data_IF_277116995694
#
_entry.id   IF_277116995694
#
_cell.length_a   1.000
_cell.length_b   1.000
_cell.length_c   1.000
_cell.angle_alpha   90.00
_cell.angle_beta   90.00
_cell.angle_gamma   90.00
#
_symmetry.space_group_name_H-M   'P 1'
#
loop_
_entity.id
_entity.type
_entity.pdbx_description
1 polymer ?
#
# COMPACT_ATOMS: atom_id res chain seq x y z
N UNK A 1 -43.81 -22.73 -13.92
CA UNK A 1 -42.88 -21.99 -14.71
C UNK A 1 -42.23 -21.53 -13.94
N UNK A 2 -41.98 -21.31 -12.55
CA UNK A 2 -41.45 -20.36 -11.98
C UNK A 2 -40.11 -21.04 -11.04
N UNK A 3 -39.86 -22.33 -11.24
CA UNK A 3 -38.56 -22.63 -11.17
C UNK A 3 -37.50 -22.49 -12.13
N UNK A 4 -37.35 -22.24 -13.14
CA UNK A 4 -36.71 -22.32 -14.02
C UNK A 4 -36.11 -20.94 -14.32
N UNK A 5 -36.48 -19.97 -13.44
CA UNK A 5 -35.76 -18.77 -13.16
C UNK A 5 -35.37 -18.75 -11.87
N UNK A 6 -35.50 -20.08 -10.89
CA UNK A 6 -34.50 -19.83 -9.53
C UNK A 6 -32.92 -20.41 -9.83
N UNK A 7 -33.21 -20.97 -10.82
CA UNK A 7 -31.30 -21.80 -10.91
C UNK A 7 -30.54 -21.05 -11.70
N UNK A 8 -30.99 -20.39 -12.57
CA UNK A 8 -29.88 -19.23 -12.70
C UNK A 8 -29.20 -18.30 -12.15
N UNK A 9 -29.95 -17.84 -11.29
CA UNK A 9 -30.40 -16.65 -9.91
C UNK A 9 -29.02 -17.62 -8.94
N UNK A 10 -29.64 -18.66 -8.46
CA UNK A 10 -28.28 -19.61 -7.88
C UNK A 10 -26.94 -20.11 -8.07
N UNK A 11 -27.13 -20.02 -9.83
CA UNK A 11 -25.77 -20.46 -9.81
C UNK A 11 -24.84 -18.99 -10.63
N UNK A 12 -25.66 -18.14 -10.69
CA UNK A 12 -25.05 -16.97 -10.54
C UNK A 12 -24.67 -16.38 -9.66
N UNK A 13 -25.52 -16.45 -8.02
CA UNK A 13 -24.89 -16.02 -6.79
C UNK A 13 -23.58 -17.25 -6.09
N UNK A 14 -23.80 -17.93 -6.42
CA UNK A 14 -22.48 -19.15 -6.48
C UNK A 14 -20.93 -18.86 -7.25
N UNK A 15 -21.03 -18.28 -8.00
CA UNK A 15 -19.95 -18.00 -9.26
C UNK A 15 -19.70 -16.50 -8.76
N UNK A 16 -20.49 -15.81 -7.96
CA UNK A 16 -19.94 -14.52 -7.70
C UNK A 16 -19.28 -14.51 -6.75
N UNK A 17 -19.31 -15.37 -5.85
CA UNK A 17 -18.30 -15.50 -4.46
C UNK A 17 -17.23 -15.51 -4.68
N UNK A 18 -17.02 -16.89 -5.63
CA UNK A 18 -15.29 -17.40 -6.14
C UNK A 18 -14.58 -16.35 -6.65
N UNK A 19 -15.09 -15.03 -7.53
CA UNK A 19 -14.55 -14.53 -7.76
C UNK A 19 -14.26 -13.78 -7.53
N UNK A 20 -14.58 -12.99 -6.63
CA UNK A 20 -14.41 -12.30 -5.52
C UNK A 20 -13.07 -11.99 -4.86
N UNK A 21 -11.98 -12.66 -3.82
CA UNK A 21 -11.05 -12.96 -3.32
C UNK A 21 -9.93 -12.68 -4.19
N UNK A 22 -9.64 -13.27 -5.82
CA UNK A 22 -8.72 -13.19 -6.09
C UNK A 22 -8.60 -12.13 -6.66
N UNK A 23 -9.76 -11.27 -6.91
CA UNK A 23 -10.19 -9.98 -8.09
C UNK A 23 -9.20 -8.91 -6.79
N UNK A 24 -9.00 -8.94 -5.44
CA UNK A 24 -8.52 -8.24 -4.32
C UNK A 24 -6.91 -8.36 -4.35
N UNK A 25 -5.92 -9.27 -5.23
CA UNK A 25 -5.27 -9.59 -4.89
C UNK A 25 -3.99 -8.51 -4.98
N UNK A 26 -4.13 -7.40 -6.08
CA UNK A 26 -3.66 -6.07 -5.63
C UNK A 26 -3.86 -5.27 -4.72
N UNK A 27 -4.95 -5.15 -4.26
CA UNK A 27 -4.97 -4.49 -3.45
C UNK A 27 -4.51 -4.94 -1.49
N UNK A 28 -5.01 -6.52 -1.90
CA UNK A 28 -4.18 -7.17 -0.70
C UNK A 28 -2.72 -6.95 -0.59
N UNK A 29 -1.79 -6.84 -2.02
CA UNK A 29 -0.13 -6.92 -2.16
C UNK A 29 -0.14 -5.61 -1.62
N UNK A 30 -0.97 -4.50 -2.62
CA UNK A 30 -0.55 -2.59 -2.01
C UNK A 30 -0.57 -2.76 -0.68
N UNK A 31 -1.59 -3.14 -0.18
CA UNK A 31 -1.86 -2.50 1.76
C UNK A 31 -1.03 -3.67 2.73
N UNK A 32 -1.09 -4.50 2.04
CA UNK A 32 -0.29 -5.89 3.29
C UNK A 32 1.20 -5.69 3.07
N UNK A 33 1.88 -5.14 1.49
CA UNK A 33 2.42 -4.26 1.44
C UNK A 33 3.96 -3.24 2.61
N UNK A 34 2.24 -2.28 2.19
CA UNK A 34 3.20 -1.20 2.64
C UNK A 34 3.07 -1.13 3.93
N UNK A 35 1.94 -1.83 4.57
CA UNK A 35 2.23 -1.87 6.61
C UNK A 35 3.51 -2.91 6.42
N UNK A 36 4.13 -3.52 5.61
CA UNK A 36 5.24 -4.45 6.03
C UNK A 36 6.65 -3.67 5.98
N UNK A 37 6.28 -2.41 5.04
CA UNK A 37 7.79 -1.57 4.90
C UNK A 37 7.29 -0.75 5.76
N UNK A 38 6.23 -0.10 6.11
CA UNK A 38 6.16 0.77 7.31
C UNK A 38 6.61 0.00 8.99
N UNK A 39 6.28 -1.76 8.85
CA UNK A 39 6.86 -2.19 9.97
C UNK A 39 8.36 -2.12 9.83
N UNK A 40 8.67 -2.28 8.71
CA UNK A 40 9.94 -2.43 8.23
C UNK A 40 11.10 -0.95 9.11
N UNK A 41 10.44 -0.10 8.74
CA UNK A 41 10.96 1.42 8.71
C UNK A 41 11.17 1.41 10.48
N UNK A 42 10.22 0.69 11.19
CA UNK A 42 10.06 0.86 12.42
C UNK A 42 11.48 0.04 13.39
N UNK A 43 11.91 -1.25 12.35
CA UNK A 43 12.36 -1.95 13.04
C UNK A 43 13.96 -1.55 12.90
N UNK A 44 14.22 -0.87 11.71
CA UNK A 44 15.31 -0.56 11.23
C UNK A 44 16.21 1.09 11.41
N UNK A 45 14.92 1.22 11.99
CA UNK A 45 14.96 3.28 12.47
C UNK A 45 15.41 4.16 11.20
N UNK A 46 15.79 5.49 11.61
CA UNK A 46 15.73 6.55 10.75
C UNK A 46 16.59 6.91 9.74
N UNK A 47 17.93 6.25 10.25
CA UNK A 47 19.08 6.79 9.42
C UNK A 47 19.72 6.00 8.40
N UNK A 48 18.77 4.46 8.17
CA UNK A 48 19.19 3.36 6.90
C UNK A 48 18.14 3.64 6.18
N UNK A 49 16.78 3.77 6.58
CA UNK A 49 15.52 3.59 5.41
C UNK A 49 15.40 4.58 4.28
N UNK A 50 14.87 4.47 3.42
CA UNK A 50 14.54 5.24 1.96
C UNK A 50 13.79 6.57 2.99
N UNK A 51 13.87 7.71 1.90
CA UNK A 51 13.38 8.88 2.74
C UNK A 51 11.54 9.10 1.88
N UNK A 52 10.68 9.48 2.73
CA UNK A 52 9.78 9.94 2.14
C UNK A 52 9.00 10.29 0.64
N UNK A 53 9.98 11.20 0.69
CA UNK A 53 10.59 11.87 -1.28
C UNK A 53 10.62 10.01 -1.82
N UNK A 54 11.46 9.80 -1.88
CA UNK A 54 12.05 8.63 -2.42
C UNK A 54 10.87 7.51 -2.94
N UNK A 55 10.07 7.17 -1.59
CA UNK A 55 9.28 6.50 -2.19
C UNK A 55 7.80 7.24 -2.56
N UNK A 56 8.10 8.75 -3.25
CA UNK A 56 6.63 9.20 -3.35
C UNK A 56 7.49 9.26 -4.71
N UNK A 57 8.73 9.30 -5.04
CA UNK A 57 8.96 9.50 -6.46
C UNK A 57 9.17 7.88 -6.82
N UNK A 58 9.51 6.91 -6.63
CA UNK A 58 9.20 5.89 -6.69
C UNK A 58 7.44 5.39 -7.29
N UNK A 59 6.99 5.71 -6.25
CA UNK A 59 4.96 5.89 -6.59
C UNK A 59 4.98 6.43 -7.63
N UNK A 60 5.51 7.23 -8.13
CA UNK A 60 4.95 8.21 -9.63
C UNK A 60 5.90 7.37 -10.88
N UNK A 61 7.31 6.91 -10.36
CA UNK A 61 7.80 6.36 -11.94
C UNK A 61 7.03 5.25 -12.24
N UNK A 62 6.31 4.69 -11.31
CA UNK A 62 5.51 3.28 -11.20
C UNK A 62 3.69 3.61 -11.88
N UNK A 63 3.11 5.01 -11.59
CA UNK A 63 2.12 5.26 -12.01
C UNK A 63 2.36 5.61 -13.40
N UNK A 64 3.31 6.30 -13.79
CA UNK A 64 3.96 6.97 -15.60
C UNK A 64 4.06 5.83 -16.21
N UNK A 65 4.57 4.46 -15.64
CA UNK A 65 5.33 3.39 -16.66
C UNK A 65 4.01 2.87 -16.50
N UNK A 66 2.94 2.49 -15.16
CA UNK A 66 1.68 2.20 -15.84
C UNK A 66 0.97 2.69 -16.79
N UNK A 67 0.39 4.18 -16.94
CA UNK A 67 -0.63 4.56 -17.45
C UNK A 67 0.30 4.37 -19.15
N UNK A 68 1.61 4.59 -19.31
CA UNK A 68 2.41 4.45 -20.47
C UNK A 68 1.94 2.94 -21.16
N UNK A 69 1.69 1.87 -20.13
CA UNK A 69 1.52 0.31 -20.90
C UNK A 69 0.06 0.43 -20.98
N UNK A 70 -1.11 0.98 -20.35
CA UNK A 70 -2.24 0.91 -20.65
C UNK A 70 -2.86 1.82 -21.29
N UNK A 71 -1.66 2.91 -22.16
CA UNK A 71 -1.87 3.96 -23.35
C UNK A 71 -1.29 3.35 -24.23
N UNK A 72 -0.40 2.28 -24.45
CA UNK A 72 -0.09 1.35 -25.34
C UNK A 72 -1.10 0.21 -25.82
N UNK A 73 -1.64 -0.45 -24.60
CA UNK A 73 -2.79 -1.34 -24.66
C UNK A 73 -4.12 -0.78 -25.38
N UNK A 74 -4.22 0.64 -25.34
CA UNK A 74 -5.18 1.26 -26.05
C UNK A 74 -5.22 0.80 -27.76
N UNK A 75 -4.17 1.15 -28.20
CA UNK A 75 -3.06 1.18 -29.27
C UNK A 75 -3.34 -0.30 -30.22
N UNK A 76 -2.88 -0.72 -29.22
CA UNK A 76 -2.50 -2.31 -29.76
C UNK A 76 -2.59 -3.32 -28.23
N UNK A 77 -4.25 -3.78 -28.70
CA UNK A 77 -4.51 -4.72 -27.52
C UNK A 77 -3.86 -5.72 -27.41
N UNK A 78 -3.01 -6.09 -25.38
CA UNK A 78 -2.52 -6.70 -25.40
C UNK A 78 -2.61 -7.18 -23.98
N UNK A 79 -3.05 -8.45 -23.60
CA UNK A 79 -2.96 -9.03 -22.38
C UNK A 79 -1.81 -8.71 -21.76
N UNK A 80 -0.83 -9.03 -21.94
CA UNK A 80 0.63 -8.62 -21.41
C UNK A 80 0.65 -7.10 -20.63
N UNK A 81 0.13 -6.10 -21.60
CA UNK A 81 0.66 -4.68 -21.21
C UNK A 81 -0.18 -4.22 -20.43
N UNK A 82 -1.65 -4.74 -20.76
CA UNK A 82 -2.71 -4.92 -19.55
C UNK A 82 -2.48 -5.16 -18.01
N UNK A 83 -1.94 -6.55 -18.06
CA UNK A 83 -1.47 -6.93 -16.84
C UNK A 83 -0.19 -6.57 -16.06
N UNK A 84 0.81 -5.69 -16.91
CA UNK A 84 2.02 -5.22 -16.59
C UNK A 84 1.36 -3.71 -16.21
N UNK A 85 0.70 -2.79 -17.19
CA UNK A 85 -0.78 -1.93 -16.18
C UNK A 85 -0.67 -1.85 -15.04
N UNK A 86 -1.40 -2.79 -15.01
CA UNK A 86 -2.39 -3.09 -13.28
C UNK A 86 -1.28 -3.87 -12.59
N UNK A 87 -0.14 -4.29 -12.59
CA UNK A 87 0.65 -4.63 -11.82
C UNK A 87 1.93 -3.61 -11.03
N UNK A 88 1.89 -2.34 -12.52
CA UNK A 88 2.95 -1.12 -11.59
C UNK A 88 1.62 -0.26 -11.23
N UNK A 89 0.58 -0.22 -11.04
CA UNK A 89 -0.10 0.79 -10.59
C UNK A 89 -0.58 0.20 -9.17
N UNK A 90 -0.41 -0.79 -9.52
CA UNK A 90 -0.26 -1.41 -8.20
C UNK A 90 0.70 -1.46 -7.40
N UNK A 91 1.58 -1.76 -7.25
CA UNK A 91 2.93 -1.28 -7.12
C UNK A 91 3.18 0.13 -6.64
N UNK A 92 2.86 1.27 -7.13
CA UNK A 92 2.45 2.47 -7.56
C UNK A 92 1.75 3.22 -6.24
N UNK A 93 0.43 2.41 -6.16
CA UNK A 93 -0.25 2.45 -5.01
C UNK A 93 0.20 1.96 -3.14
N UNK A 94 1.22 0.66 -3.54
CA UNK A 94 2.20 -0.03 -2.25
C UNK A 94 3.09 1.76 -2.25
N UNK A 95 3.95 2.21 -3.13
CA UNK A 95 5.22 3.04 -2.32
C UNK A 95 3.75 4.10 -2.16
N UNK A 96 2.82 4.66 -2.50
CA UNK A 96 2.14 5.77 -2.00
C UNK A 96 1.66 5.72 -1.26
N UNK A 97 1.20 4.32 -0.37
CA UNK A 97 0.72 4.28 0.68
C UNK A 97 1.74 3.96 1.67
N UNK A 98 2.67 3.75 1.50
CA UNK A 98 3.85 3.40 2.01
C UNK A 98 4.59 5.32 2.55
N UNK A 99 4.87 5.72 1.38
CA UNK A 99 5.52 7.15 1.87
C UNK A 99 4.71 7.95 2.71
N UNK A 100 3.02 7.67 2.49
CA UNK A 100 2.24 8.47 3.73
C UNK A 100 2.34 7.49 5.25
N UNK A 101 3.06 6.73 5.25
CA UNK A 101 3.07 5.82 6.32
C UNK A 101 4.52 6.11 7.08
N UNK A 102 5.19 5.79 6.52
CA UNK A 102 6.82 6.55 6.47
C UNK A 102 6.59 8.08 7.57
N UNK A 103 5.89 9.16 6.76
CA UNK A 103 5.86 10.99 7.62
C UNK A 103 4.96 10.69 8.37
N UNK A 104 4.21 9.73 8.82
CA UNK A 104 3.35 9.70 10.01
C UNK A 104 4.36 9.42 10.90
N UNK A 105 5.63 8.30 10.60
CA UNK A 105 6.70 7.68 11.60
C UNK A 105 7.38 9.16 12.16
N UNK A 106 8.22 9.82 10.84
CA UNK A 106 8.94 10.70 11.33
C UNK A 106 8.41 12.07 11.89
N UNK A 107 6.84 12.42 11.55
CA UNK A 107 6.19 13.84 12.51
C UNK A 107 6.41 13.10 13.51
N UNK A 108 6.25 11.75 13.99
CA UNK A 108 5.99 11.64 15.11
C UNK A 108 7.44 11.68 16.33
N UNK A 109 8.37 11.24 15.19
CA UNK A 109 9.62 10.89 15.76
C UNK A 109 10.11 12.49 15.95
N UNK A 110 9.94 13.31 15.37
CA UNK A 110 9.99 14.74 15.30
C UNK A 110 9.38 15.69 16.58
N UNK A 111 8.23 14.93 16.82
CA UNK A 111 7.55 15.56 18.21
C UNK A 111 8.31 15.18 19.77
N UNK A 112 8.65 13.54 19.11
CA UNK A 112 9.20 13.20 20.46
C UNK A 112 10.68 14.05 20.47
N UNK A 113 11.30 14.06 19.78
CA UNK A 113 12.70 15.14 19.72
C UNK A 113 11.98 16.17 20.65
N UNK A 114 11.31 16.73 20.12
CA UNK A 114 10.68 18.23 20.50
C UNK A 114 10.57 18.20 22.10
N UNK A 115 9.42 17.16 22.68
CA UNK A 115 9.32 17.23 23.88
C UNK A 115 10.30 16.81 24.75
N UNK A 116 11.23 15.75 24.52
CA UNK A 116 12.53 15.30 25.29
C UNK A 116 13.84 16.86 25.19
N UNK A 117 13.78 17.50 24.33
CA UNK A 117 14.32 18.61 24.23
C UNK A 117 13.87 19.94 25.23
N UNK A 118 12.21 19.89 25.28
CA UNK A 118 11.87 20.90 26.55
C UNK A 118 11.88 20.35 28.18
N UNK A 119 12.79 19.19 28.35
CA UNK A 119 12.23 18.28 29.23
C UNK A 119 10.48 17.79 30.03
N UNK A 120 9.90 17.79 28.65
CA UNK A 120 8.47 17.30 29.08
C UNK A 120 8.22 15.78 29.37
N UNK A 121 7.49 15.80 30.53
CA UNK A 121 7.18 14.47 30.12
C UNK A 121 6.70 13.52 28.81
N UNK A 122 6.92 12.41 28.76
CA UNK A 122 6.59 11.22 27.43
C UNK A 122 5.00 11.45 27.24
N UNK A 123 4.64 11.49 26.42
CA UNK A 123 2.64 10.54 26.72
C UNK A 123 2.71 9.86 26.71
N UNK A 124 1.66 9.31 26.89
CA UNK A 124 1.31 7.89 28.08
C UNK A 124 1.44 6.75 26.71
N UNK A 125 1.03 7.68 25.65
CA UNK A 125 0.53 6.58 23.74
C UNK A 125 2.12 6.81 23.24
N UNK A 126 2.94 7.20 23.58
CA UNK A 126 4.52 7.18 23.50
C UNK A 126 5.29 6.53 23.49
N UNK A 127 4.72 5.92 24.79
CA UNK A 127 5.99 4.73 25.81
C UNK A 127 5.53 3.77 25.75
N UNK A 128 5.65 3.20 23.94
CA UNK A 128 6.07 2.18 23.56
C UNK A 128 7.27 1.38 23.73
N UNK A 129 7.60 0.30 24.38
CA UNK A 129 8.94 -0.27 24.57
C UNK A 129 10.11 -0.15 23.94
N UNK A 130 10.16 0.39 22.69
CA UNK A 130 11.92 0.42 22.19
C UNK A 130 12.39 1.11 22.35
N UNK A 131 12.40 2.41 23.08
CA UNK A 131 13.39 3.69 23.81
C UNK A 131 14.16 3.27 24.98
N UNK A 132 14.80 2.25 24.65
CA UNK A 132 16.08 1.73 25.45
C UNK A 132 17.23 1.68 24.66
N UNK A 133 17.51 3.04 24.68
CA UNK A 133 19.14 3.45 24.56
C UNK A 133 19.95 2.62 24.64
N UNK A 134 20.87 1.80 23.72
CA UNK A 134 22.04 0.99 23.81
C UNK A 134 22.94 2.83 23.48
#
# INVERSE_FOLDING_TARGET
MSEVLRQPLLASATATERRGLRSFLPAIVAVGGSILLVLLRLQLGGAHFISDEGLMLLALACYLTAAVFHLTNLYAPSEMAQKAGLWLATTGVFFNLSSWGVRWINARDMELAAVLKNGGEMPWFARWPTFRRS
#
